data_IF_677245698946
#
_entry.id   IF_677245698946
#
_cell.length_a   1.000
_cell.length_b   1.000
_cell.length_c   1.000
_cell.angle_alpha   90.00
_cell.angle_beta   90.00
_cell.angle_gamma   90.00
#
_symmetry.space_group_name_H-M   'P 1'
#
loop_
_entity.id
_entity.type
_entity.pdbx_description
1 polymer ?
#
# COMPACT_ATOMS: atom_id res chain seq x y z
N UNK A 1 4.61 -5.18 -7.68
CA UNK A 1 3.47 -5.01 -7.42
C UNK A 1 3.60 -4.99 -5.52
N UNK A 2 2.07 -4.35 -4.90
CA UNK A 2 2.02 -4.98 -3.91
C UNK A 2 1.38 -6.11 -3.25
N UNK A 3 1.94 -7.17 -2.03
CA UNK A 3 1.41 -8.55 -1.20
C UNK A 3 0.93 -8.19 -0.07
N UNK A 4 -0.36 -8.23 0.01
CA UNK A 4 -0.76 -7.71 1.85
C UNK A 4 -0.78 -9.68 2.20
N UNK A 5 0.16 -9.19 3.71
CA UNK A 5 -0.24 -10.38 4.01
C UNK A 5 -0.76 -10.49 5.43
N UNK A 6 -1.53 -9.16 5.71
CA UNK A 6 -2.84 -9.08 6.79
C UNK A 6 -2.14 -7.77 7.22
N UNK A 7 -3.46 -6.79 7.28
CA UNK A 7 -2.99 -5.93 8.56
C UNK A 7 -3.45 -6.31 9.76
N UNK A 8 -2.98 -5.62 10.87
CA UNK A 8 -2.80 -5.71 12.15
C UNK A 8 -3.38 -4.69 12.97
N UNK A 9 -4.64 -4.55 13.75
CA UNK A 9 -5.43 -3.51 14.20
C UNK A 9 -5.99 -3.95 15.52
N UNK A 10 -5.34 -3.86 17.33
CA UNK A 10 -5.93 -4.01 17.80
C UNK A 10 -6.10 -5.79 18.25
N UNK A 11 -4.42 -6.21 17.67
CA UNK A 11 -4.82 -7.78 17.44
C UNK A 11 -5.32 -8.41 16.57
N UNK A 12 -6.08 -7.49 15.81
CA UNK A 12 -6.50 -8.26 14.66
C UNK A 12 -6.30 -8.54 13.74
N UNK A 13 -5.58 -9.69 13.00
CA UNK A 13 -5.55 -9.99 11.69
C UNK A 13 -6.82 -9.47 10.69
N UNK A 14 -6.47 -8.61 9.46
CA UNK A 14 -7.67 -8.28 8.12
C UNK A 14 -7.40 -9.52 7.80
N UNK A 15 -6.83 -10.37 7.79
CA UNK A 15 -6.37 -11.64 6.61
C UNK A 15 -6.38 -12.81 7.79
N UNK A 16 -7.53 -13.73 7.99
CA UNK A 16 -7.39 -14.70 8.94
C UNK A 16 -6.71 -15.57 8.76
N UNK A 17 -6.52 -16.80 7.46
CA UNK A 17 -5.74 -17.35 6.94
C UNK A 17 -4.73 -16.83 5.93
N UNK A 18 -3.58 -17.04 6.12
CA UNK A 18 -2.33 -17.24 5.32
C UNK A 18 -1.61 -18.49 4.67
N UNK A 19 -2.07 -18.86 3.93
CA UNK A 19 -1.54 -20.13 3.95
C UNK A 19 -0.43 -20.16 2.98
N UNK A 20 0.95 -20.40 3.38
CA UNK A 20 2.35 -20.66 2.94
C UNK A 20 1.99 -21.03 1.27
N UNK A 21 1.40 -22.29 0.71
CA UNK A 21 1.12 -22.19 -0.57
C UNK A 21 0.56 -21.72 -1.87
N UNK A 22 -0.19 -21.01 -0.89
CA UNK A 22 -0.90 -19.58 -1.50
C UNK A 22 -0.19 -18.69 -2.03
N UNK A 23 0.54 -18.10 -0.85
CA UNK A 23 1.53 -17.57 -1.20
C UNK A 23 2.57 -17.57 -1.97
N UNK A 24 2.76 -18.89 -1.74
CA UNK A 24 4.11 -19.06 -3.29
C UNK A 24 3.36 -18.92 -4.57
N UNK A 25 1.95 -19.44 -4.32
CA UNK A 25 1.73 -19.49 -5.98
C UNK A 25 1.31 -18.14 -6.19
N UNK A 26 0.56 -17.51 -5.02
CA UNK A 26 0.02 -15.57 -6.22
C UNK A 26 1.38 -15.06 -5.84
N UNK A 27 2.64 -15.19 -5.31
CA UNK A 27 3.92 -14.97 -6.00
C UNK A 27 4.64 -15.11 -7.27
N UNK A 28 4.40 -16.64 -7.45
CA UNK A 28 4.96 -17.33 -8.68
C UNK A 28 3.98 -16.21 -9.65
N UNK A 29 2.41 -16.15 -9.65
CA UNK A 29 1.86 -15.57 -10.85
C UNK A 29 2.09 -13.81 -10.80
N UNK A 30 2.80 -13.71 -9.79
CA UNK A 30 3.29 -11.84 -9.59
C UNK A 30 4.40 -11.45 -10.27
N UNK A 31 5.35 -12.84 -10.22
CA UNK A 31 6.45 -12.69 -11.16
C UNK A 31 6.47 -13.08 -12.60
N UNK A 32 5.64 -14.27 -13.03
CA UNK A 32 5.37 -14.67 -14.11
C UNK A 32 4.49 -14.20 -14.78
N UNK A 33 3.09 -13.91 -14.77
CA UNK A 33 2.31 -13.45 -15.58
C UNK A 33 1.68 -12.18 -15.39
N UNK A 34 2.30 -11.28 -14.27
CA UNK A 34 1.75 -10.39 -13.92
C UNK A 34 3.77 -9.62 -14.55
N UNK A 35 4.73 -10.01 -15.07
CA UNK A 35 6.19 -9.41 -14.99
C UNK A 35 6.59 -8.39 -14.09
N UNK A 36 6.53 -8.79 -13.13
CA UNK A 36 6.65 -8.52 -11.98
C UNK A 36 8.39 -8.29 -11.52
N UNK A 37 9.82 -7.98 -11.39
CA UNK A 37 11.05 -8.28 -10.61
C UNK A 37 10.72 -7.75 -9.54
N UNK A 38 10.15 -6.93 -9.20
CA UNK A 38 9.76 -6.70 -7.30
C UNK A 38 8.37 -6.38 -6.46
N UNK A 39 8.41 -6.61 -5.52
CA UNK A 39 6.94 -6.86 -4.22
C UNK A 39 7.64 -6.53 -3.25
N UNK A 40 6.27 -5.54 -3.00
CA UNK A 40 6.07 -4.99 -1.54
C UNK A 40 5.37 -5.56 -0.86
N UNK A 41 6.19 -6.49 0.13
CA UNK A 41 5.22 -7.22 1.14
C UNK A 41 4.66 -6.35 2.45
N UNK A 42 3.45 -6.03 2.76
CA UNK A 42 2.90 -5.58 4.08
C UNK A 42 2.31 -6.31 4.94
N UNK A 43 2.17 -5.58 5.90
CA UNK A 43 1.57 -6.22 7.16
C UNK A 43 1.83 -5.96 8.33
N UNK A 44 1.12 -6.35 9.41
CA UNK A 44 1.89 -6.08 11.06
C UNK A 44 2.04 -7.18 11.41
N UNK A 45 2.32 -8.11 11.20
CA UNK A 45 2.66 -9.64 11.56
C UNK A 45 4.43 -9.69 11.29
N UNK A 46 5.21 -9.46 12.04
CA UNK A 46 6.56 -9.93 11.12
C UNK A 46 6.98 -11.36 10.93
N UNK A 47 5.61 -12.63 11.45
CA UNK A 47 6.12 -13.56 11.21
C UNK A 47 5.63 -13.98 9.87
N UNK A 48 4.59 -13.53 9.53
CA UNK A 48 3.89 -13.31 8.26
C UNK A 48 4.60 -12.67 7.19
N UNK A 49 5.01 -11.36 7.56
CA UNK A 49 6.29 -10.24 6.08
C UNK A 49 7.45 -11.80 6.05
N UNK A 50 7.77 -11.96 7.14
CA UNK A 50 9.37 -12.87 6.75
C UNK A 50 8.72 -14.45 5.84
N UNK A 51 7.80 -15.04 6.06
CA UNK A 51 6.90 -16.29 5.41
C UNK A 51 7.20 -15.71 3.81
N UNK A 52 5.93 -14.02 3.86
CA UNK A 52 6.13 -14.18 2.21
C UNK A 52 7.35 -13.56 1.37
N UNK A 53 7.99 -12.61 2.49
CA UNK A 53 9.25 -12.32 1.81
C UNK A 53 10.38 -13.53 1.74
N UNK A 54 10.49 -14.76 1.93
CA UNK A 54 11.25 -15.89 2.12
C UNK A 54 10.72 -16.42 0.43
N UNK A 55 9.34 -16.72 0.33
CA UNK A 55 8.88 -17.27 -0.60
C UNK A 55 9.51 -16.12 -2.24
N UNK A 56 9.10 -14.62 -1.61
CA UNK A 56 9.63 -14.04 -2.43
C UNK A 56 10.58 -13.79 -2.94
N UNK A 57 11.73 -14.22 -2.04
CA UNK A 57 13.22 -14.27 -2.79
C UNK A 57 13.49 -15.43 -3.35
N UNK A 58 13.07 -16.39 -2.83
CA UNK A 58 13.61 -17.82 -3.46
C UNK A 58 12.96 -18.06 -4.63
N UNK A 59 11.96 -16.91 -5.45
CA UNK A 59 11.41 -16.97 -6.84
C UNK A 59 12.67 -16.03 -7.47
N UNK A 60 13.34 -15.16 -6.81
CA UNK A 60 14.49 -13.98 -7.12
C UNK A 60 13.80 -13.10 -7.26
N UNK A 61 12.68 -12.19 -6.83
CA UNK A 61 11.82 -10.91 -6.73
C UNK A 61 12.67 -10.38 -5.96
N UNK A 62 12.86 -8.84 -6.64
CA UNK A 62 13.43 -8.02 -5.00
C UNK A 62 12.41 -7.46 -4.28
N UNK A 63 12.72 -7.58 -2.72
CA UNK A 63 11.67 -7.80 -1.98
C UNK A 63 11.90 -6.43 -1.14
N UNK A 64 10.67 -5.53 -1.13
CA UNK A 64 10.20 -4.52 0.04
C UNK A 64 9.63 -4.91 1.00
N UNK A 65 10.58 -4.82 1.92
CA UNK A 65 9.91 -5.46 3.28
C UNK A 65 9.51 -4.29 3.94
N UNK A 66 7.72 -4.48 4.12
CA UNK A 66 7.43 -2.83 4.35
C UNK A 66 5.99 -3.19 5.94
N UNK A 67 7.28 -3.34 6.76
CA UNK A 67 6.07 -3.13 7.94
C UNK A 67 4.95 -2.48 8.13
N UNK A 68 3.86 -2.76 8.72
CA UNK A 68 2.94 -1.84 8.05
C UNK A 68 2.19 -1.81 9.30
N UNK A 69 2.47 -0.81 10.49
CA UNK A 69 2.00 -0.48 11.63
C UNK A 69 0.81 0.17 11.51
N UNK A 70 -0.38 0.30 12.20
CA UNK A 70 -1.73 0.71 12.65
C UNK A 70 -1.87 0.55 13.77
N UNK A 71 -2.55 1.59 14.46
CA UNK A 71 -2.83 2.02 15.63
C UNK A 71 -2.21 2.02 16.44
N UNK A 72 -0.84 2.27 16.02
CA UNK A 72 0.47 2.08 17.42
C UNK A 72 0.56 3.46 17.77
N UNK A 73 1.84 3.09 19.26
CA UNK A 73 2.38 4.56 19.75
C UNK A 73 4.05 3.99 19.08
N UNK A 74 4.99 5.26 18.96
CA UNK A 74 6.25 5.22 18.54
C UNK A 74 6.96 4.05 18.89
N UNK A 75 6.86 3.94 20.51
CA UNK A 75 7.72 2.75 20.93
C UNK A 75 7.39 1.33 20.45
N UNK A 76 6.07 1.19 20.17
CA UNK A 76 6.07 -0.05 19.81
C UNK A 76 6.32 -0.28 18.47
N UNK A 77 6.43 0.81 17.56
CA UNK A 77 6.39 0.90 15.77
C UNK A 77 8.15 0.65 15.74
N UNK A 78 8.96 1.30 16.95
CA UNK A 78 10.11 1.14 16.84
C UNK A 78 10.83 -0.48 17.43
N UNK A 79 9.94 -1.46 17.80
CA UNK A 79 9.73 -2.06 18.32
C UNK A 79 9.77 -3.49 17.65
N UNK A 80 8.64 -3.17 16.57
CA UNK A 80 8.15 -3.91 15.26
C UNK A 80 9.70 -3.48 14.31
N UNK A 81 9.50 -2.77 14.13
CA UNK A 81 10.83 -2.39 13.05
C UNK A 81 12.36 -2.69 13.42
N UNK A 82 12.56 -3.02 14.48
CA UNK A 82 13.90 -3.64 14.86
C UNK A 82 13.74 -4.91 14.50
N UNK A 83 12.52 -5.67 15.02
CA UNK A 83 12.39 -7.37 14.48
C UNK A 83 12.22 -7.79 13.12
N UNK A 84 11.24 -6.60 12.65
CA UNK A 84 11.21 -6.50 11.27
C UNK A 84 13.15 -6.49 10.42
N UNK A 85 13.96 -5.48 10.88
CA UNK A 85 15.08 -5.22 10.44
C UNK A 85 16.26 -6.48 10.43
N UNK A 86 15.76 -7.13 11.38
CA UNK A 86 16.96 -8.46 11.88
C UNK A 86 16.38 -9.42 10.59
N UNK A 87 14.97 -9.70 10.26
CA UNK A 87 14.52 -10.73 9.47
C UNK A 87 14.59 -10.30 7.98
N UNK A 88 14.58 -9.07 8.03
CA UNK A 88 15.17 -8.47 6.21
C UNK A 88 16.81 -8.67 6.05
N UNK A 89 17.45 -8.69 7.06
CA UNK A 89 19.20 -8.79 6.90
C UNK A 89 19.28 -10.39 7.13
N UNK A 90 18.45 -11.53 7.60
CA UNK A 90 18.84 -12.63 7.82
C UNK A 90 18.29 -12.95 6.15
N UNK A 91 17.42 -12.46 5.68
CA UNK A 91 17.09 -12.74 4.01
C UNK A 91 17.98 -12.24 2.85
N UNK A 92 18.59 -10.60 3.29
CA UNK A 92 20.03 -10.25 2.72
C UNK A 92 21.05 -11.13 2.93
N UNK A 93 21.60 -11.72 3.87
CA UNK A 93 22.57 -12.25 4.08
C UNK A 93 22.60 -13.74 3.16
N UNK A 94 21.50 -13.53 3.25
CA UNK A 94 21.09 -15.32 1.78
C UNK A 94 21.26 -14.75 0.53
N UNK A 95 21.68 -14.00 0.39
CA UNK A 95 21.95 -13.38 -1.48
C UNK A 95 20.17 -12.48 -1.71
N UNK A 96 19.19 -12.31 -1.01
CA UNK A 96 18.15 -11.53 -1.35
C UNK A 96 18.06 -10.16 -1.66
N UNK A 97 17.84 -9.29 -2.87
CA UNK A 97 18.02 -7.92 -3.18
C UNK A 97 16.96 -7.51 -2.03
N UNK A 98 16.93 -6.73 -0.89
CA UNK A 98 15.91 -6.55 -0.04
C UNK A 98 16.27 -4.89 0.47
N UNK A 99 14.89 -4.20 0.28
CA UNK A 99 15.03 -3.13 0.62
C UNK A 99 13.78 -2.66 1.71
N UNK A 100 14.69 -2.38 2.71
CA UNK A 100 13.15 -1.74 4.02
C UNK A 100 12.52 -0.73 3.80
N UNK A 101 11.06 -0.58 4.41
CA UNK A 101 10.59 0.52 4.51
C UNK A 101 9.85 0.71 5.51
N UNK A 102 9.81 1.64 6.28
CA UNK A 102 10.30 1.99 7.26
C UNK A 102 8.68 2.55 7.87
N UNK A 103 7.95 2.06 7.58
CA UNK A 103 5.73 2.25 7.24
C UNK A 103 5.76 2.85 6.57
N UNK A 104 4.52 2.88 6.55
CA UNK A 104 3.67 3.53 5.23
C UNK A 104 2.65 5.08 6.45
N UNK A 105 2.91 6.22 5.64
CA UNK A 105 1.82 7.32 6.14
C UNK A 105 1.66 7.38 8.06
N UNK A 106 3.08 7.75 8.60
CA UNK A 106 2.58 6.67 9.91
C UNK A 106 1.67 7.81 10.54
N UNK A 107 1.84 9.27 10.33
CA UNK A 107 1.58 10.72 10.92
C UNK A 107 -0.04 9.94 11.21
N UNK A 108 -0.91 9.37 9.85
CA UNK A 108 -1.97 9.19 9.67
C UNK A 108 -2.41 8.23 10.39
N UNK A 109 -1.67 6.81 9.88
CA UNK A 109 -1.92 5.50 10.99
C UNK A 109 -1.53 5.32 11.90
N UNK A 110 -1.35 5.82 12.60
CA UNK A 110 -0.60 5.88 14.15
C UNK A 110 -0.83 6.88 14.87
N UNK A 111 -0.76 6.57 16.08
CA UNK A 111 -0.92 7.55 17.33
C UNK A 111 0.27 8.77 17.34
N UNK A 112 0.08 9.55 18.14
CA UNK A 112 1.58 10.41 18.48
C UNK A 112 1.91 11.46 17.79
N UNK A 113 1.26 11.38 16.29
CA UNK A 113 1.57 12.49 15.14
C UNK A 113 0.63 13.82 14.94
N UNK A 114 -0.32 13.16 14.71
CA UNK A 114 -1.59 13.87 14.34
C UNK A 114 -2.89 14.05 15.44
N UNK A 115 -3.92 14.24 16.28
CA UNK A 115 -4.79 13.94 16.94
C UNK A 115 -6.02 13.48 16.84
N UNK A 116 -6.70 12.64 17.26
CA UNK A 116 -7.74 11.93 16.78
C UNK A 116 -7.77 10.12 17.21
N UNK A 117 -8.51 9.70 16.86
CA UNK A 117 -8.95 8.49 17.58
C UNK A 117 -8.22 7.19 16.43
N UNK A 118 -8.29 7.36 15.33
CA UNK A 118 -8.40 7.11 14.03
C UNK A 118 -7.60 7.91 12.84
N UNK A 119 -7.63 7.20 11.66
CA UNK A 119 -7.32 7.89 10.34
C UNK A 119 -8.04 8.89 9.87
N UNK A 120 -9.09 8.79 9.87
CA UNK A 120 -10.38 9.43 9.12
C UNK A 120 -10.34 10.95 10.13
N UNK A 121 -10.52 10.93 11.38
CA UNK A 121 -10.14 12.02 12.74
C UNK A 121 -8.95 12.46 12.49
N UNK A 122 -7.75 11.83 12.39
CA UNK A 122 -6.61 12.65 12.32
C UNK A 122 -6.56 13.38 10.92
N UNK A 123 -7.40 12.86 9.96
CA UNK A 123 -7.00 13.57 8.48
C UNK A 123 -8.04 14.80 8.48
N UNK A 124 -9.23 14.58 9.15
CA UNK A 124 -10.43 15.59 8.78
C UNK A 124 -9.83 17.00 9.63
N UNK A 125 -9.80 16.17 11.37
CA UNK A 125 -9.35 17.83 12.23
C UNK A 125 -7.63 18.36 11.18
N UNK A 126 -7.02 17.65 10.77
CA UNK A 126 -5.97 18.59 10.03
C UNK A 126 -6.57 19.62 8.81
N UNK A 127 -7.79 18.63 7.88
CA UNK A 127 -7.54 19.21 6.23
C UNK A 127 -9.10 20.41 7.26
N UNK A 128 -9.78 20.07 8.45
CA UNK A 128 -11.02 21.18 8.93
C UNK A 128 -10.15 22.57 9.32
N UNK A 129 -8.74 22.44 9.45
CA UNK A 129 -7.77 24.34 10.04
C UNK A 129 -8.34 24.93 8.57
N UNK A 130 -8.32 26.23 8.98
CA UNK A 130 -7.89 27.38 7.86
C UNK A 130 -6.85 26.99 7.83
N UNK A 131 -6.58 27.81 6.24
CA UNK A 131 -5.41 27.44 5.44
C UNK A 131 -4.18 28.13 6.29
N UNK A 132 -3.94 28.96 6.83
CA UNK A 132 -2.75 29.66 7.43
C UNK A 132 -2.80 28.44 8.63
N UNK A 133 -3.58 28.05 9.35
CA UNK A 133 -3.29 26.95 11.09
C UNK A 133 -3.49 26.01 10.43
N UNK A 134 -3.96 25.23 9.08
CA UNK A 134 -3.14 24.16 8.20
C UNK A 134 -1.87 24.17 8.01
N UNK A 135 -1.36 24.98 7.23
CA UNK A 135 -0.06 25.34 6.86
C UNK A 135 1.03 25.26 8.26
N UNK A 136 0.39 25.65 9.69
CA UNK A 136 1.26 25.90 10.30
C UNK A 136 1.28 24.57 11.27
N UNK A 137 0.01 23.80 11.07
CA UNK A 137 0.20 22.37 11.90
C UNK A 137 0.60 21.38 10.69
N UNK A 138 0.65 21.59 9.74
CA UNK A 138 1.82 20.91 8.81
C UNK A 138 3.01 20.94 8.74
N UNK A 139 3.81 22.04 9.34
CA UNK A 139 5.02 22.28 9.88
C UNK A 139 5.53 21.40 11.14
N UNK A 140 4.51 21.79 11.78
CA UNK A 140 4.67 21.07 13.84
C UNK A 140 4.47 19.81 13.26
N UNK A 141 3.99 18.69 12.39
CA UNK A 141 3.86 17.74 11.85
C UNK A 141 5.02 17.15 11.41
N UNK A 142 5.76 17.83 10.33
CA UNK A 142 7.15 17.75 9.97
C UNK A 142 8.29 17.37 10.57
N UNK A 143 8.11 18.30 11.62
CA UNK A 143 9.32 18.53 12.58
C UNK A 143 9.17 17.22 13.57
N UNK A 144 8.04 16.78 14.34
CA UNK A 144 7.13 15.84 14.73
C UNK A 144 8.04 14.12 14.07
N UNK A 145 7.39 13.81 12.72
CA UNK A 145 7.34 13.09 11.95
C UNK A 145 9.27 13.00 11.73
N UNK A 146 9.58 14.07 11.61
CA UNK A 146 11.25 14.07 11.42
C UNK A 146 11.99 13.20 12.57
N UNK A 147 11.65 14.22 13.97
CA UNK A 147 12.33 13.33 14.65
C UNK A 147 11.96 12.07 14.76
N UNK A 148 10.87 11.32 14.49
CA UNK A 148 10.63 10.06 14.89
C UNK A 148 11.28 9.04 13.85
N UNK A 149 11.09 9.65 12.39
CA UNK A 149 12.11 9.20 11.60
C UNK A 149 13.71 8.75 11.48
N UNK A 150 14.15 9.48 12.10
CA UNK A 150 15.45 9.81 12.62
C UNK A 150 15.66 8.63 13.88
N UNK A 151 15.02 8.29 14.36
CA UNK A 151 15.05 7.29 15.29
C UNK A 151 14.90 6.05 14.78
N UNK A 152 13.74 6.28 13.92
CA UNK A 152 13.07 4.85 13.44
C UNK A 152 14.10 4.13 11.98
N UNK A 153 14.70 5.25 11.19
CA UNK A 153 16.40 4.81 10.88
C UNK A 153 17.15 4.58 11.76
N UNK A 154 17.79 5.27 12.87
CA UNK A 154 18.74 4.86 13.46
C UNK A 154 18.30 3.35 14.09
N UNK A 155 17.12 2.96 14.23
CA UNK A 155 16.96 1.60 14.88
C UNK A 155 17.23 0.17 13.98
N UNK A 156 16.72 0.91 12.96
CA UNK A 156 16.62 -0.27 11.65
C UNK A 156 17.99 -0.29 10.75
N UNK A 157 19.13 0.51 10.88
CA UNK A 157 20.65 0.63 10.60
C UNK A 157 21.49 -0.02 11.58
N UNK A 158 20.67 -0.03 12.93
CA UNK A 158 21.59 -0.84 14.06
C UNK A 158 21.68 -2.89 13.78
N UNK A 159 20.36 -2.83 12.44
CA UNK A 159 20.20 -4.39 12.20
C UNK A 159 20.50 -4.51 10.82
N UNK A 160 20.06 -3.61 9.97
CA UNK A 160 19.76 -4.06 8.56
C UNK A 160 20.78 -3.07 7.11
N UNK A 161 21.68 -3.71 6.74
CA UNK A 161 22.26 -2.75 6.19
C UNK A 161 22.31 -2.64 4.60
N UNK A 162 20.67 -3.59 4.08
CA UNK A 162 20.69 -3.19 2.96
C UNK A 162 20.01 -1.29 2.63
N UNK A 163 19.34 -1.30 1.62
CA UNK A 163 18.62 -0.03 1.64
C UNK A 163 17.38 0.05 1.84
N UNK A 164 17.36 1.20 2.55
CA UNK A 164 16.16 1.99 3.36
C UNK A 164 15.24 3.23 2.82
N UNK A 165 14.02 3.28 2.92
CA UNK A 165 13.22 4.34 2.30
C UNK A 165 11.99 4.07 3.73
N UNK A 166 10.80 5.21 3.72
CA UNK A 166 9.63 5.51 4.16
C UNK A 166 8.76 5.71 3.14
N UNK A 167 7.55 5.41 3.39
CA UNK A 167 6.75 5.25 2.26
C UNK A 167 5.65 6.92 2.75
N UNK A 168 5.68 7.89 2.08
CA UNK A 168 5.28 9.56 2.60
C UNK A 168 3.79 9.44 2.03
N UNK A 169 3.51 10.39 2.43
CA UNK A 169 2.54 11.24 2.14
C UNK A 169 2.60 12.57 2.16
N UNK A 170 1.90 13.65 1.24
CA UNK A 170 2.62 14.62 0.73
C UNK A 170 3.11 16.24 1.89
N UNK A 171 1.92 15.47 2.92
CA UNK A 171 1.84 16.92 3.66
C UNK A 171 2.87 16.43 5.21
N UNK A 172 3.77 15.15 5.26
CA UNK A 172 4.79 14.61 6.27
C UNK A 172 5.67 15.38 6.09
N UNK A 173 6.28 16.34 5.01
CA UNK A 173 7.41 17.13 4.71
C UNK A 173 8.66 16.27 5.25
N UNK A 174 8.94 15.50 5.09
CA UNK A 174 10.09 13.82 5.22
C UNK A 174 11.33 14.89 4.89
N UNK A 175 12.45 14.90 5.43
CA UNK A 175 13.93 14.53 5.57
C UNK A 175 14.37 13.36 4.95
N UNK A 176 14.73 13.63 3.80
CA UNK A 176 15.50 12.39 3.24
C UNK A 176 16.68 12.20 3.09
N UNK A 177 17.27 12.80 4.30
CA UNK A 177 18.64 12.18 4.51
C UNK A 177 19.33 11.31 4.87
N UNK A 178 18.68 10.54 5.89
CA UNK A 178 19.19 9.32 6.21
C UNK A 178 18.44 8.13 5.55
N UNK A 179 17.51 8.03 4.63
CA UNK A 179 17.11 7.37 3.61
C UNK A 179 17.91 7.27 2.34
N UNK A 180 17.81 6.36 1.96
CA UNK A 180 18.75 5.63 0.90
C UNK A 180 17.79 6.46 -1.15
N UNK A 181 16.46 5.57 -0.73
CA UNK A 181 15.43 6.44 -1.63
C UNK A 181 14.32 7.02 -1.87
N UNK A 182 13.93 8.09 -2.09
CA UNK A 182 12.58 8.59 -1.84
C UNK A 182 11.51 8.06 -2.54
N UNK A 183 9.88 7.69 -1.40
CA UNK A 183 8.75 6.76 -1.50
C UNK A 183 8.08 7.98 -1.31
N UNK A 184 6.82 7.38 -2.00
CA UNK A 184 5.26 8.35 -1.99
C UNK A 184 4.45 6.97 -2.39
N UNK A 185 3.06 7.67 -1.54
CA UNK A 185 2.05 6.85 -1.88
C UNK A 185 1.15 8.18 -2.47
N UNK A 186 1.35 7.85 -4.12
CA UNK A 186 0.92 9.15 -4.76
C UNK A 186 -0.49 8.46 -5.65
N UNK A 187 -1.68 9.15 -5.13
CA UNK A 187 -3.28 9.02 -5.48
C UNK A 187 -3.58 10.49 -6.42
N UNK A 188 -4.00 9.92 -7.42
CA UNK A 188 -4.59 11.28 -8.30
C UNK A 188 -6.07 11.44 -8.21
N UNK A 189 -6.68 12.32 -8.05
CA UNK A 189 -7.91 12.70 -7.78
C UNK A 189 -8.50 13.62 -8.98
N UNK A 190 -9.44 14.08 -9.31
CA UNK A 190 -9.59 15.05 -9.84
C UNK A 190 -9.26 16.10 -9.98
N UNK A 191 -9.21 16.94 -8.20
CA UNK A 191 -8.45 17.92 -8.17
C UNK A 191 -7.22 17.99 -8.34
N UNK A 192 -6.47 17.50 -8.82
CA UNK A 192 -5.08 17.09 -9.13
C UNK A 192 -4.81 16.51 -10.77
N UNK A 193 -5.77 16.29 -11.01
CA UNK A 193 -5.26 15.34 -12.51
C UNK A 193 -4.18 16.26 -13.74
N UNK A 194 -4.49 17.31 -13.63
CA UNK A 194 -4.18 18.40 -14.76
C UNK A 194 -2.62 18.84 -14.07
N UNK A 195 -2.69 18.92 -13.06
CA UNK A 195 -1.16 18.75 -12.47
C UNK A 195 -0.09 17.83 -12.12
N UNK A 196 -1.38 16.73 -11.86
CA UNK A 196 -0.37 15.14 -11.60
C UNK A 196 1.11 14.98 -12.11
N UNK A 197 1.08 14.81 -13.47
CA UNK A 197 2.40 14.50 -14.29
C UNK A 197 3.28 15.27 -14.06
N UNK A 198 3.20 16.72 -14.10
CA UNK A 198 4.36 17.64 -13.74
C UNK A 198 4.73 17.49 -12.15
N UNK A 199 4.12 17.07 -11.29
CA UNK A 199 4.66 17.08 -10.22
C UNK A 199 5.33 15.57 -9.68
N UNK A 200 4.55 14.83 -10.57
CA UNK A 200 5.65 13.12 -10.88
C UNK A 200 7.14 13.93 -11.08
N UNK A 201 7.06 14.80 -12.19
CA UNK A 201 8.27 14.87 -13.07
C UNK A 201 9.49 15.97 -11.81
N UNK A 202 8.13 16.78 -11.07
CA UNK A 202 9.23 17.84 -10.60
C UNK A 202 9.71 16.47 -9.12
N UNK A 203 9.37 15.53 -8.69
CA UNK A 203 9.15 14.44 -7.53
C UNK A 203 11.03 13.64 -8.28
N UNK A 204 10.62 13.43 -9.44
CA UNK A 204 11.50 12.26 -10.10
C UNK A 204 12.72 13.24 -10.44
N UNK A 205 13.13 14.28 -10.28
CA UNK A 205 14.53 14.94 -10.78
C UNK A 205 14.92 15.63 -9.28
N UNK A 206 14.30 14.80 -8.42
CA UNK A 206 15.55 14.78 -7.22
C UNK A 206 16.39 14.05 -7.22
N UNK A 207 17.53 14.17 -6.04
CA UNK A 207 18.91 13.53 -5.84
C UNK A 207 18.99 12.47 -5.79
N UNK A 208 18.09 11.92 -5.20
CA UNK A 208 17.60 10.28 -5.08
C UNK A 208 16.47 10.02 -5.83
N UNK A 209 16.83 8.04 -5.89
CA UNK A 209 15.84 7.36 -6.43
C UNK A 209 14.25 8.04 -6.24
N UNK A 210 13.46 7.82 -6.92
CA UNK A 210 11.85 7.93 -6.32
C UNK A 210 11.09 6.58 -6.85
N UNK A 211 10.54 6.05 -5.69
CA UNK A 211 9.51 5.11 -5.63
C UNK A 211 7.91 5.55 -5.46
N UNK A 212 6.99 4.85 -5.94
CA UNK A 212 5.68 5.00 -5.67
C UNK A 212 5.41 3.43 -5.15
N UNK A 213 4.89 3.20 -3.87
CA UNK A 213 4.27 2.39 -3.25
C UNK A 213 2.99 2.25 -3.07
N UNK A 214 1.91 3.15 -3.39
CA UNK A 214 0.92 3.26 -2.98
C UNK A 214 0.00 4.31 -3.65
N UNK A 215 -0.39 3.66 -5.49
CA UNK A 215 -1.42 4.22 -6.12
C UNK A 215 -2.51 3.12 -6.37
N UNK A 216 -3.57 3.72 -6.66
CA UNK A 216 -4.46 2.62 -7.19
C UNK A 216 -5.89 3.05 -7.15
N UNK A 217 -6.68 2.39 -7.63
CA UNK A 217 -8.56 2.87 -7.03
C UNK A 217 -9.53 1.80 -7.39
N UNK A 218 -10.74 1.76 -6.86
CA UNK A 218 -11.77 0.57 -7.15
C UNK A 218 -12.20 0.58 -8.61
N UNK A 219 -13.21 -0.34 -8.52
CA UNK A 219 -13.50 -1.08 -9.13
C UNK A 219 -14.82 -0.58 -9.61
N UNK A 220 -15.65 0.88 -9.23
CA UNK A 220 -17.13 1.29 -9.46
C UNK A 220 -16.57 2.74 -10.17
N UNK A 221 -17.99 2.84 -10.89
CA UNK A 221 -17.64 4.03 -11.69
C UNK A 221 -17.28 5.93 -11.14
N UNK A 222 -16.37 6.06 -11.08
CA UNK A 222 -15.66 7.22 -10.67
C UNK A 222 -15.17 6.71 -9.84
N UNK A 223 -14.39 6.18 -9.74
CA UNK A 223 -13.54 5.78 -8.25
C UNK A 223 -12.01 6.87 -8.36
N UNK A 224 -11.57 6.52 -9.54
CA UNK A 224 -10.10 7.23 -9.90
C UNK A 224 -10.44 8.59 -9.72
N UNK A 225 -11.31 9.72 -9.52
CA UNK A 225 -11.16 10.86 -9.29
C UNK A 225 -11.51 11.03 -7.82
N UNK A 226 -11.63 9.84 -7.19
CA UNK A 226 -11.54 10.50 -5.50
C UNK A 226 -10.14 10.58 -4.82
N UNK A 227 -9.00 9.87 -5.57
CA UNK A 227 -7.80 9.72 -4.65
C UNK A 227 -8.10 9.39 -3.45
N UNK A 228 -7.62 9.48 -2.32
CA UNK A 228 -7.44 9.12 -0.98
C UNK A 228 -8.77 8.68 -0.22
N UNK A 229 -9.97 9.13 -1.09
CA UNK A 229 -11.18 9.28 -0.56
C UNK A 229 -11.90 8.20 -1.35
N UNK A 230 -11.41 7.25 -1.79
CA UNK A 230 -11.77 5.99 -3.09
C UNK A 230 -12.81 5.05 -1.89
N UNK A 231 -12.32 4.81 -0.34
CA UNK A 231 -13.19 4.20 0.34
C UNK A 231 -14.15 4.74 1.16
N UNK A 232 -14.38 5.86 1.11
CA UNK A 232 -15.32 6.65 1.60
C UNK A 232 -16.99 5.84 1.44
N UNK A 233 -17.22 5.01 0.37
CA UNK A 233 -18.48 4.41 -0.22
C UNK A 233 -18.79 3.03 1.09
N UNK A 234 -17.89 3.02 1.70
CA UNK A 234 -17.68 1.65 2.32
C UNK A 234 -18.02 1.96 4.02
N UNK A 235 -19.06 1.17 4.31
CA UNK A 235 -19.48 1.18 5.80
C UNK A 235 -18.37 -0.18 6.34
N UNK A 236 -18.31 0.62 7.61
CA UNK A 236 -17.55 -0.56 8.60
C UNK A 236 -17.82 -1.01 10.15
N UNK A 237 -18.20 -1.85 10.80
CA UNK A 237 -18.19 -2.42 11.60
C UNK A 237 -17.80 -1.50 12.82
N UNK A 238 -18.49 -0.62 13.58
CA UNK A 238 -17.55 0.41 14.43
C UNK A 238 -16.72 -0.08 15.25
N UNK A 239 -16.48 -1.49 16.42
CA UNK A 239 -15.82 -2.34 17.31
C UNK A 239 -14.63 -3.46 16.16
N UNK A 240 -15.14 -3.81 15.24
CA UNK A 240 -13.81 -4.62 14.67
C UNK A 240 -13.37 -3.55 13.36
N UNK A 241 -13.95 -2.55 12.78
CA UNK A 241 -13.46 -1.89 11.50
C UNK A 241 -13.53 -2.52 10.68
N UNK A 242 -13.74 -4.27 10.24
CA UNK A 242 -14.33 -4.63 9.26
C UNK A 242 -15.63 -4.06 8.13
N UNK A 243 -14.90 -4.06 6.77
CA UNK A 243 -16.13 -3.55 6.29
C UNK A 243 -17.63 -4.73 5.97
N UNK A 244 -18.85 -3.75 6.33
CA UNK A 244 -19.99 -4.69 6.43
C UNK A 244 -20.53 -4.64 4.80
N UNK A 245 -20.33 -3.48 3.99
CA UNK A 245 -21.50 -3.19 3.07
C UNK A 245 -20.75 -2.01 2.33
N UNK A 246 -21.30 -1.48 0.94
CA UNK A 246 -21.28 -0.17 0.67
C UNK A 246 -22.26 0.55 1.08
N UNK A 247 -22.38 2.00 1.19
CA UNK A 247 -23.31 3.05 1.93
C UNK A 247 -24.31 3.00 0.89
N UNK A 248 -23.97 2.65 -0.42
CA UNK A 248 -24.85 3.05 -1.84
C UNK A 248 -24.76 1.93 -2.56
N UNK A 249 -25.27 2.09 -4.11
CA UNK A 249 -25.57 1.13 -5.23
C UNK A 249 -24.66 2.04 -6.34
N UNK A 250 -23.25 1.51 -6.38
CA UNK A 250 -22.24 1.99 -7.06
C UNK A 250 -22.06 1.27 -8.49
N UNK A 251 -22.11 1.19 -10.00
CA UNK A 251 -22.14 1.07 -10.66
C UNK A 251 -20.58 -0.11 -10.93
N UNK A 252 -20.09 -0.97 -11.44
CA UNK A 252 -18.84 -1.83 -11.36
C UNK A 252 -18.37 -1.29 -12.41
N UNK A 253 -17.02 -0.93 -12.35
CA UNK A 253 -16.67 -0.42 -13.62
C UNK A 253 -15.15 -0.82 -13.74
N UNK A 254 -14.83 -2.05 -13.68
CA UNK A 254 -13.24 -2.90 -13.87
C UNK A 254 -12.30 -2.16 -15.32
N UNK A 255 -12.86 -1.25 -15.74
CA UNK A 255 -12.34 -1.13 -17.26
C UNK A 255 -11.80 0.37 -16.63
N UNK A 256 -12.12 1.45 -16.26
CA UNK A 256 -12.02 2.06 -14.88
C UNK A 256 -11.16 2.28 -14.31
N UNK A 257 -10.58 1.39 -13.41
CA UNK A 257 -9.74 0.89 -13.01
C UNK A 257 -8.48 0.64 -13.54
N UNK A 258 -8.22 -0.11 -14.75
CA UNK A 258 -7.69 -0.82 -15.12
C UNK A 258 -6.90 0.26 -16.20
N UNK A 259 -8.07 1.87 -16.51
CA UNK A 259 -7.76 2.94 -17.15
C UNK A 259 -6.22 4.21 -16.18
N UNK A 260 -7.39 4.00 -15.32
CA UNK A 260 -6.22 4.73 -14.29
C UNK A 260 -5.18 4.28 -14.09
N UNK A 261 -4.59 3.03 -13.85
CA UNK A 261 -3.41 2.17 -13.43
C UNK A 261 -2.73 2.13 -14.82
N UNK A 262 -3.25 2.19 -15.94
CA UNK A 262 -2.65 2.40 -16.69
C UNK A 262 -2.20 3.39 -17.11
N UNK A 263 -2.97 4.49 -16.72
CA UNK A 263 -2.32 6.14 -17.00
C UNK A 263 -1.45 6.51 -16.09
N UNK A 264 -1.34 6.05 -14.76
CA UNK A 264 -0.28 6.79 -13.55
C UNK A 264 0.83 5.78 -14.18
N UNK A 265 0.93 4.22 -14.14
CA UNK A 265 1.85 3.50 -14.75
C UNK A 265 2.57 4.30 -15.90
N UNK A 266 2.02 4.46 -17.27
CA UNK A 266 2.67 5.46 -18.10
C UNK A 266 3.27 6.88 -17.06
N UNK A 267 2.60 7.33 -16.83
CA UNK A 267 3.49 8.94 -15.97
C UNK A 267 4.39 8.54 -15.61
N UNK A 268 4.60 7.47 -14.24
CA UNK A 268 5.64 7.22 -14.19
C UNK A 268 6.94 6.49 -14.78
N UNK A 269 6.66 5.95 -15.91
CA UNK A 269 7.52 5.39 -16.79
C UNK A 269 8.16 6.24 -17.59
N UNK A 270 7.19 7.33 -17.83
CA UNK A 270 7.69 8.75 -19.05
C UNK A 270 8.39 9.80 -17.92
N UNK A 271 8.59 9.68 -16.88
CA UNK A 271 8.83 10.70 -16.04
C UNK A 271 10.13 10.54 -14.98
N UNK A 272 10.11 9.01 -15.43
CA UNK A 272 11.62 8.67 -14.55
C UNK A 272 11.79 8.28 -13.07
N UNK A 273 10.32 7.89 -12.37
CA UNK A 273 9.51 7.04 -11.31
C UNK A 273 11.09 5.60 -11.39
N UNK A 274 11.40 4.87 -10.21
CA UNK A 274 12.53 3.98 -10.65
C UNK A 274 11.71 2.81 -9.97
N UNK A 275 10.79 3.14 -9.24
CA UNK A 275 10.15 1.96 -8.45
C UNK A 275 8.97 2.20 -8.88
N UNK A 276 7.98 1.12 -9.19
CA UNK A 276 6.15 1.55 -9.01
C UNK A 276 5.66 0.16 -8.58
N UNK A 277 4.49 0.07 -7.18
CA UNK A 277 3.91 -0.68 -6.97
C UNK A 277 2.26 -0.78 -7.01
N UNK A 278 1.80 -1.18 -7.68
CA UNK A 278 -0.06 -0.99 -7.15
C UNK A 278 -0.14 -1.78 -6.35
N UNK A 279 -1.16 -0.88 -5.58
CA UNK A 279 -1.49 -1.02 -4.31
C UNK A 279 -1.71 -2.07 -3.17
N UNK A 280 -2.24 -3.07 -3.98
CA UNK A 280 -2.86 -4.39 -4.09
C UNK A 280 -2.97 -5.60 -5.08
N UNK A 281 -2.44 -6.83 -4.96
CA UNK A 281 -2.83 -7.72 -5.47
C UNK A 281 -4.23 -7.88 -5.35
N UNK A 282 -4.19 -8.21 -3.76
CA UNK A 282 -5.71 -8.80 -3.34
C UNK A 282 -5.66 -7.80 -2.07
N UNK A 283 -7.25 -7.59 -1.90
CA UNK A 283 -7.70 -7.13 -0.83
C UNK A 283 -8.54 -7.92 0.02
N UNK A 284 -8.38 -8.81 1.10
CA UNK A 284 -8.92 -9.32 1.80
C UNK A 284 -10.40 -8.76 2.34
N UNK A 285 -11.32 -9.44 3.15
CA UNK A 285 -12.47 -8.79 3.23
C UNK A 285 -13.44 -7.65 2.34
N UNK A 286 -12.92 -8.34 1.21
CA UNK A 286 -13.71 -7.43 0.10
C UNK A 286 -14.24 -8.65 -0.82
N UNK A 287 -15.29 -9.21 -0.52
CA UNK A 287 -15.55 -10.39 -1.46
C UNK A 287 -16.49 -9.84 -2.67
N UNK A 288 -16.72 -10.82 -3.77
CA UNK A 288 -17.41 -10.37 -5.32
C UNK A 288 -18.14 -11.24 -4.86
N UNK A 289 -19.61 -10.41 -4.56
CA UNK A 289 -20.74 -10.88 -4.66
C UNK A 289 -21.72 -10.62 -5.63
N UNK A 290 -21.85 -10.70 -7.30
CA UNK A 290 -22.61 -10.49 -7.86
C UNK A 290 -23.67 -10.61 -7.97
N UNK A 291 -24.08 -11.70 -7.59
CA UNK A 291 -25.57 -12.48 -7.78
C UNK A 291 -26.62 -11.74 -6.77
N UNK A 292 -26.04 -11.19 -5.55
CA UNK A 292 -26.88 -10.88 -4.70
C UNK A 292 -27.06 -8.58 -4.30
N UNK A 293 -27.64 -8.94 -3.26
CA UNK A 293 -27.54 -6.75 -2.94
C UNK A 293 -26.29 -6.34 -3.73
N UNK A 294 -26.98 -5.25 -4.27
CA UNK A 294 -25.47 -4.61 -4.96
C UNK A 294 -24.38 -4.07 -4.27
N UNK A 295 -25.19 -3.41 -2.93
CA UNK A 295 -24.21 -3.10 -1.46
C UNK A 295 -23.49 -4.04 -0.99
N UNK A 296 -23.85 -5.64 -1.06
CA UNK A 296 -22.81 -6.62 -0.32
C UNK A 296 -21.93 -6.63 -1.44
N UNK A 297 -21.70 -6.65 -2.76
CA UNK A 297 -20.87 -6.93 -3.55
C UNK A 297 -19.22 -5.84 -3.09
N UNK A 298 -19.01 -5.99 -1.57
CA UNK A 298 -17.69 -4.92 -1.50
C UNK A 298 -16.72 -5.34 -2.25
N UNK A 299 -15.96 -5.80 -2.84
CA UNK A 299 -15.08 -5.95 -4.54
C UNK A 299 -15.43 -4.69 -5.30
N UNK A 300 -16.68 -3.94 -5.61
CA UNK A 300 -16.42 -2.82 -6.21
C UNK A 300 -15.58 -1.73 -5.36
N UNK A 301 -15.54 -1.47 -4.24
CA UNK A 301 -14.67 -0.50 -3.65
C UNK A 301 -13.69 -1.00 -3.02
N UNK A 302 -13.15 -2.83 -3.75
CA UNK A 302 -11.97 -3.23 -3.35
C UNK A 302 -10.50 -2.97 -4.63
N UNK A 303 -9.33 -2.15 -3.84
CA UNK A 303 -8.36 -1.76 -4.41
C UNK A 303 -7.39 -2.61 -5.53
N UNK A 304 -7.79 -4.47 -5.07
CA UNK A 304 -7.05 -5.27 -5.68
C UNK A 304 -7.20 -5.25 -6.66
N UNK A 305 -6.37 -5.95 -7.74
CA UNK A 305 -6.33 -6.25 -9.17
C UNK A 305 -7.30 -7.67 -9.28
N UNK A 306 -7.36 -8.55 -8.37
CA UNK A 306 -8.14 -9.68 -8.16
C UNK A 306 -9.41 -9.80 -7.32
N UNK A 307 -10.77 -10.10 -7.68
CA UNK A 307 -11.54 -9.98 -7.17
C UNK A 307 -11.59 -11.42 -6.15
N UNK A 308 -12.28 -11.80 -5.06
CA UNK A 308 -12.48 -12.56 -4.28
C UNK A 308 -13.22 -13.26 -4.26
N UNK A 309 -13.30 -14.25 -4.54
CA UNK A 309 -14.37 -15.46 -4.60
C UNK A 309 -14.92 -16.42 -3.76
N UNK A 310 -15.76 -16.60 -3.26
CA UNK A 310 -16.69 -16.89 -2.10
C UNK A 310 -16.93 -18.73 -2.56
N UNK A 311 -16.31 -19.94 -1.99
CA UNK A 311 -17.34 -20.88 -2.37
C UNK A 311 -16.71 -21.40 -3.47
N UNK A 312 -16.20 -20.98 -4.38
CA UNK A 312 -15.61 -21.75 -5.52
C UNK A 312 -13.68 -21.02 -5.88
N UNK A 313 -13.55 -21.57 -7.02
CA UNK A 313 -12.24 -21.52 -8.08
C UNK A 313 -12.29 -20.17 -8.88
N UNK A 314 -11.44 -19.88 -9.42
CA UNK A 314 -11.05 -18.75 -10.29
C UNK A 314 -11.76 -19.52 -11.89
N UNK A 315 -11.85 -19.23 -12.82
CA UNK A 315 -11.95 -19.83 -14.11
C UNK A 315 -10.33 -19.46 -14.90
N UNK A 316 -9.58 -18.52 -14.27
CA UNK A 316 -8.62 -17.95 -15.61
C UNK A 316 -7.33 -19.03 -14.74
N UNK A 317 -7.64 -19.18 -12.93
CA UNK A 317 -7.15 -19.67 -12.19
C UNK A 317 -7.37 -20.69 -11.16
N UNK A 318 -7.46 -22.06 -11.59
CA UNK A 318 -8.65 -22.95 -11.22
C UNK A 318 -7.95 -23.64 -9.95
N UNK A 319 -6.84 -23.26 -9.82
CA UNK A 319 -5.68 -23.63 -8.19
C UNK A 319 -6.45 -22.57 -6.99
N UNK A 320 -7.06 -21.06 -7.51
CA UNK A 320 -6.80 -19.52 -6.91
C UNK A 320 -8.57 -19.58 -6.32
N UNK A 321 -9.03 -19.20 -5.63
CA UNK A 321 -10.17 -18.81 -4.66
C UNK A 321 -10.38 -16.96 -5.36
N UNK A 322 -9.82 -16.34 -6.24
CA UNK A 322 -9.89 -15.22 -7.07
C UNK A 322 -9.82 -15.73 -8.49
N UNK A 323 -10.80 -14.21 -9.17
CA UNK A 323 -10.00 -14.21 -10.60
C UNK A 323 -9.56 -12.98 -10.95
N UNK A 324 -9.32 -12.74 -11.73
CA UNK A 324 -8.56 -11.70 -12.23
C UNK A 324 -9.54 -10.46 -12.76
N UNK A 325 -9.38 -8.98 -12.54
CA UNK A 325 -10.03 -8.21 -13.23
C UNK A 325 -9.58 -7.81 -14.19
N UNK A 326 -10.00 -6.73 -15.08
CA UNK A 326 -9.64 -6.00 -16.02
C UNK A 326 -8.31 -5.37 -15.94
N UNK A 327 -8.35 -5.01 -14.31
CA UNK A 327 -6.90 -4.16 -13.69
C UNK A 327 -5.72 -5.14 -13.79
N UNK A 328 -5.90 -6.34 -13.88
CA UNK A 328 -4.90 -6.94 -13.79
C UNK A 328 -3.92 -7.83 -15.71
N UNK A 329 -4.54 -7.45 -16.32
CA UNK A 329 -4.17 -7.15 -17.76
C UNK A 329 -3.42 -5.57 -18.13
N UNK A 330 -4.40 -4.84 -17.46
CA UNK A 330 -3.89 -3.65 -17.66
C UNK A 330 -2.36 -3.92 -17.05
N UNK A 331 -2.06 -3.99 -15.89
CA UNK A 331 -0.55 -4.13 -15.39
C UNK A 331 0.48 -4.48 -15.65
N UNK A 332 -0.39 -5.99 -16.43
CA UNK A 332 0.56 -7.14 -17.30
C UNK A 332 1.10 -6.15 -18.13
N UNK A 333 0.15 -5.56 -19.37
CA UNK A 333 0.37 -4.57 -20.41
C UNK A 333 2.05 -3.78 -20.15
N UNK A 334 1.67 -3.17 -19.05
CA UNK A 334 2.23 -2.16 -18.62
C UNK A 334 3.80 -3.11 -18.02
N UNK A 335 4.17 -3.67 -17.36
CA UNK A 335 5.15 -4.35 -16.86
C UNK A 335 5.75 -5.08 -17.81
N UNK A 336 5.34 -5.54 -18.84
CA UNK A 336 5.82 -6.75 -19.87
C UNK A 336 6.97 -5.70 -20.83
N UNK A 337 6.89 -4.62 -21.07
CA UNK A 337 7.64 -3.48 -21.40
C UNK A 337 9.06 -3.35 -21.09
#
# INVERSE_FOLDING_TARGET
>A
MTYDTGFVVDGRASRERLDPAVVRRELAIIRDDLHCDAVQIIGGDPDRLELAADAAAALGLEVWFSPYPLELRPEQILALFRDCAERAERLRRRGATVVFVAGVELSVMNHGFLPGQNPEERVGHLMGRPPERRAEAMRELGVRVNAFLRDAAATVRERFHGELTYAAIQFEQVDWTPFDIVTFELLRSAEVADRFREAVRTLAQGPKRLAVTGFGTAAYRGAGDRGGRVLEVVEHDPATRAPVRLNGVYERDEAGQAAYLSELLEIFETEGVDSAFVFLFALPGYPHRPDGDPRDDLDRAGLGIVKLLEGHRGRTYPDMEWEPKAAFAAVTQRYRR
#
